data_IF_166243812409
#
_entry.id   IF_166243812409
#
_cell.length_a   1.000
_cell.length_b   1.000
_cell.length_c   1.000
_cell.angle_alpha   90.00
_cell.angle_beta   90.00
_cell.angle_gamma   90.00
#
_symmetry.space_group_name_H-M   'P 1'
#
loop_
_entity.id
_entity.type
_entity.pdbx_description
1 polymer ?
#
# COMPACT_ATOMS: atom_id res chain seq x y z
N UNK A 1 23.53 14.55 -5.35
CA UNK A 1 23.25 14.33 -4.01
C UNK A 1 22.03 13.47 -3.72
N UNK A 2 22.11 12.76 -2.53
CA UNK A 2 21.05 11.62 -1.81
C UNK A 2 19.70 12.17 -1.51
N UNK A 3 18.97 11.70 -1.59
CA UNK A 3 17.41 11.85 -1.07
C UNK A 3 17.30 13.59 0.12
N UNK A 4 18.84 13.50 0.64
CA UNK A 4 18.52 14.59 2.25
C UNK A 4 18.96 16.00 1.22
N UNK A 5 18.19 16.77 1.13
CA UNK A 5 18.00 18.28 0.60
C UNK A 5 17.56 18.34 -0.73
N UNK A 6 16.65 16.98 -0.81
CA UNK A 6 15.64 16.64 -2.24
C UNK A 6 14.50 16.82 -1.96
N UNK A 7 13.70 18.19 -2.57
CA UNK A 7 12.30 18.48 -2.13
C UNK A 7 11.48 17.23 -2.29
N UNK A 8 10.23 17.09 -1.86
CA UNK A 8 9.52 16.18 -1.20
C UNK A 8 8.42 16.47 -2.72
N UNK A 9 8.49 15.35 -3.67
CA UNK A 9 7.66 16.25 -4.50
C UNK A 9 5.87 15.82 -4.13
N UNK A 10 5.18 16.68 -4.58
CA UNK A 10 3.60 16.37 -4.09
C UNK A 10 2.69 16.42 -5.65
N UNK A 11 2.25 15.14 -5.71
CA UNK A 11 1.52 15.20 -6.61
C UNK A 11 -0.47 15.35 -6.62
N UNK A 12 -1.24 15.75 -7.23
CA UNK A 12 -2.22 16.12 -7.20
C UNK A 12 -3.67 14.87 -8.04
N UNK A 13 -4.16 13.63 -7.31
CA UNK A 13 -4.33 12.70 -7.75
C UNK A 13 -6.06 12.53 -7.59
N UNK A 14 -7.00 13.13 -7.87
CA UNK A 14 -8.62 13.58 -7.82
C UNK A 14 -8.16 14.28 -6.51
N UNK A 15 -8.16 15.36 -6.76
CA UNK A 15 -8.36 16.66 -5.78
C UNK A 15 -7.91 16.65 -4.18
N UNK A 16 -6.56 15.13 -4.40
CA UNK A 16 -6.31 14.67 -2.85
C UNK A 16 -4.76 15.12 -3.10
N UNK A 17 -3.66 15.38 -2.05
CA UNK A 17 -2.53 15.74 -2.19
C UNK A 17 -1.44 14.45 -2.11
N UNK A 18 -0.67 14.09 -3.05
CA UNK A 18 0.13 12.65 -2.21
C UNK A 18 1.37 12.95 -2.49
N UNK A 19 2.16 12.32 -1.52
CA UNK A 19 3.72 13.24 -1.69
C UNK A 19 4.21 11.49 -1.61
N UNK A 20 5.58 11.51 -2.44
CA UNK A 20 6.64 10.06 -2.30
C UNK A 20 7.63 10.20 -1.18
N UNK A 21 7.52 9.70 -0.41
CA UNK A 21 7.83 9.14 0.83
C UNK A 21 9.78 8.57 0.86
N UNK A 22 10.21 9.34 0.64
CA UNK A 22 11.87 8.76 0.77
C UNK A 22 12.07 7.81 1.68
N UNK A 23 11.46 7.76 2.35
CA UNK A 23 11.95 6.77 3.78
C UNK A 23 11.49 5.53 2.86
N UNK A 24 10.32 5.16 2.29
CA UNK A 24 10.39 3.82 1.67
C UNK A 24 10.87 3.67 -0.13
N UNK A 25 12.02 4.43 -0.10
CA UNK A 25 12.76 4.48 -1.24
C UNK A 25 13.92 4.61 -1.20
N UNK A 26 14.80 3.34 -2.03
CA UNK A 26 16.06 3.34 -1.90
C UNK A 26 16.75 2.89 -0.80
N UNK A 27 16.43 3.07 0.48
CA UNK A 27 17.08 2.64 1.64
C UNK A 27 16.85 0.67 1.75
N UNK A 28 17.50 0.10 2.31
CA UNK A 28 17.51 -0.62 3.34
C UNK A 28 16.68 -1.09 3.68
N UNK A 29 15.54 -2.32 3.26
CA UNK A 29 14.48 -2.75 3.82
C UNK A 29 14.53 -3.54 5.34
N UNK A 30 13.23 -3.28 6.43
CA UNK A 30 13.66 -3.28 7.71
C UNK A 30 12.02 -3.96 7.76
N UNK A 31 12.24 -4.45 9.61
CA UNK A 31 10.70 -5.28 9.64
C UNK A 31 9.78 -4.47 9.58
N UNK A 32 10.69 -2.78 10.38
CA UNK A 32 9.01 -1.81 10.95
C UNK A 32 9.57 -0.81 9.56
N UNK A 33 10.20 -0.83 8.32
CA UNK A 33 10.10 -0.04 7.60
C UNK A 33 10.41 -0.50 5.94
N UNK A 34 9.42 -0.76 5.53
CA UNK A 34 9.43 -0.97 4.20
C UNK A 34 9.63 -0.30 2.96
N UNK A 35 10.09 -0.90 1.98
CA UNK A 35 10.49 -0.64 0.70
C UNK A 35 9.84 -1.00 -0.89
N UNK A 36 9.76 0.41 -1.56
CA UNK A 36 9.07 -0.20 -2.58
C UNK A 36 9.52 -1.04 -3.64
N UNK A 37 9.47 -1.90 -4.32
CA UNK A 37 10.20 -2.66 -5.70
C UNK A 37 9.15 -1.92 -6.87
N UNK A 38 7.80 -1.31 -6.70
CA UNK A 38 6.78 -0.53 -8.22
C UNK A 38 7.22 0.63 -8.14
N UNK A 39 7.59 0.81 -9.52
CA UNK A 39 8.06 2.76 -9.23
C UNK A 39 7.16 3.27 -8.75
N UNK A 40 7.53 4.62 -8.69
CA UNK A 40 6.95 6.25 -7.88
C UNK A 40 5.65 6.02 -8.72
N UNK A 41 5.47 6.11 -10.62
CA UNK A 41 4.23 6.10 -11.46
C UNK A 41 3.74 5.12 -10.91
N UNK A 42 4.09 3.79 -10.32
CA UNK A 42 3.05 2.29 -10.15
C UNK A 42 2.54 3.00 -8.96
N UNK A 43 2.96 3.73 -7.61
CA UNK A 43 2.82 3.59 -6.64
C UNK A 43 1.85 5.00 -7.04
N UNK A 44 1.93 6.13 -7.46
CA UNK A 44 0.66 7.01 -7.74
C UNK A 44 -0.53 6.19 -8.22
N UNK A 45 -0.40 5.20 -9.36
CA UNK A 45 -1.56 4.44 -10.03
C UNK A 45 -2.05 3.87 -9.36
N UNK A 46 -1.56 3.07 -8.34
CA UNK A 46 -1.91 2.29 -7.15
C UNK A 46 -3.38 2.93 -5.94
N UNK A 47 -2.48 4.42 -5.72
CA UNK A 47 -3.00 5.23 -4.69
C UNK A 47 -4.46 5.95 -5.79
N UNK A 48 -4.01 5.91 -6.94
CA UNK A 48 -5.74 6.57 -7.91
C UNK A 48 -6.37 5.52 -8.23
N UNK A 49 -6.05 4.41 -8.16
CA UNK A 49 -6.88 3.33 -8.18
C UNK A 49 -7.53 3.04 -7.04
N UNK A 50 -7.19 2.75 -5.93
CA UNK A 50 -7.77 2.74 -4.06
C UNK A 50 -9.20 3.65 -4.19
N UNK A 51 -8.49 4.78 -4.65
CA UNK A 51 -9.60 6.37 -4.96
C UNK A 51 -10.93 5.78 -5.55
N UNK A 52 -10.43 5.24 -6.79
CA UNK A 52 -11.63 4.91 -7.97
C UNK A 52 -12.46 4.27 -7.49
N UNK A 53 -11.96 2.96 -6.96
CA UNK A 53 -13.07 1.78 -6.40
C UNK A 53 -13.20 2.11 -5.21
N UNK A 54 -13.09 3.02 -3.78
CA UNK A 54 -13.46 3.48 -2.80
C UNK A 54 -12.43 2.52 -1.77
N UNK A 55 -11.44 1.83 -2.11
CA UNK A 55 -11.15 1.26 -0.87
C UNK A 55 -10.40 1.60 -0.17
N UNK A 56 -11.49 1.92 1.26
CA UNK A 56 -10.90 2.71 1.95
C UNK A 56 -11.83 2.22 3.51
N UNK A 57 -11.53 3.05 4.39
CA UNK A 57 -11.83 1.73 5.77
C UNK A 57 -12.15 3.34 6.51
N UNK A 58 -12.74 2.85 7.83
CA UNK A 58 -13.46 4.01 8.70
C UNK A 58 -11.94 4.39 9.65
N UNK A 59 -10.82 4.32 9.00
CA UNK A 59 -9.46 4.86 9.78
C UNK A 59 -8.96 6.17 8.96
N UNK A 60 -9.90 6.08 7.61
CA UNK A 60 -9.22 7.31 6.76
C UNK A 60 -8.15 6.27 6.05
N UNK A 61 -7.97 4.80 5.92
CA UNK A 61 -6.75 3.90 5.42
C UNK A 61 -7.33 3.82 3.62
N UNK A 62 -6.94 3.89 2.90
CA UNK A 62 -6.80 3.35 1.76
C UNK A 62 -6.19 2.11 1.46
N UNK A 63 -6.48 1.02 1.00
CA UNK A 63 -5.64 -0.52 0.48
C UNK A 63 -5.63 -0.86 -0.46
N UNK A 64 -4.80 -1.02 -1.31
CA UNK A 64 -4.87 -2.18 -2.66
C UNK A 64 -3.69 -3.10 -2.60
N UNK A 65 -4.57 -3.80 -3.73
CA UNK A 65 -3.60 -5.05 -3.67
C UNK A 65 -3.29 -4.99 -5.55
N UNK A 66 -1.83 -5.06 -5.48
CA UNK A 66 -1.67 -5.11 -6.65
C UNK A 66 -1.96 -6.12 -7.88
N UNK A 67 -2.28 -6.75 -7.49
CA UNK A 67 -2.58 -8.35 -8.52
C UNK A 67 -3.21 -9.54 -7.66
N UNK A 68 -4.35 -10.03 -8.55
CA UNK A 68 -4.99 -11.05 -7.87
C UNK A 68 -4.28 -12.73 -7.85
N UNK A 69 -3.07 -12.36 -9.12
CA UNK A 69 -2.22 -13.37 -9.58
C UNK A 69 -0.94 -13.34 -8.46
N UNK A 70 -0.71 -12.13 -7.58
CA UNK A 70 0.55 -12.59 -6.76
C UNK A 70 1.95 -12.92 -7.52
N UNK A 71 2.19 -12.50 -8.85
CA UNK A 71 3.17 -12.97 -9.57
C UNK A 71 3.78 -11.89 -9.63
N UNK A 72 3.66 -10.55 -9.23
CA UNK A 72 4.63 -9.43 -8.25
C UNK A 72 4.11 -9.24 -7.47
N UNK A 73 5.28 -8.96 -6.49
CA UNK A 73 5.36 -8.07 -5.11
C UNK A 73 5.41 -6.31 -5.61
N UNK A 74 5.24 -5.97 -4.61
CA UNK A 74 5.00 -4.36 -5.11
C UNK A 74 5.95 -3.70 -3.98
N UNK A 75 6.73 -4.45 -3.25
CA UNK A 75 7.49 -4.01 -1.51
C UNK A 75 8.03 -5.19 -1.11
N UNK A 76 8.98 -4.72 -0.65
CA UNK A 76 9.90 -5.97 0.56
C UNK A 76 10.35 -5.17 2.23
N UNK A 77 9.97 -6.31 3.02
CA UNK A 77 10.77 -6.02 4.03
C UNK A 77 12.44 -6.98 4.34
N UNK A 78 12.90 -6.64 5.70
CA UNK A 78 14.09 -7.30 5.91
C UNK A 78 13.83 -8.82 5.23
N UNK A 79 12.82 -9.29 5.67
CA UNK A 79 12.73 -11.11 5.23
C UNK A 79 11.33 -11.49 4.73
N UNK A 80 10.58 -10.08 4.09
CA UNK A 80 9.40 -10.90 3.29
C UNK A 80 8.88 -9.99 2.14
N UNK A 81 8.15 -10.68 0.85
CA UNK A 81 7.33 -9.71 0.12
C UNK A 81 6.23 -9.20 0.44
N UNK A 82 5.93 -7.95 -0.07
CA UNK A 82 5.24 -7.64 0.14
C UNK A 82 3.61 -7.22 -1.12
N UNK A 83 2.40 -7.52 -0.90
CA UNK A 83 1.76 -7.52 -1.94
C UNK A 83 0.74 -6.90 -2.29
N UNK A 84 0.65 -5.64 -0.82
CA UNK A 84 -0.06 -4.80 -0.68
C UNK A 84 0.10 -3.35 -0.33
N UNK A 85 -0.47 -2.28 -0.94
CA UNK A 85 -0.40 -0.83 -0.50
C UNK A 85 -1.73 -0.41 0.61
N UNK A 86 -0.92 0.54 1.74
CA UNK A 86 -1.28 0.84 2.56
C UNK A 86 -0.99 2.16 2.50
N UNK A 87 -2.15 3.16 2.45
CA UNK A 87 -2.31 4.80 1.87
C UNK A 87 -2.84 5.14 3.20
N UNK A 88 -1.86 6.62 3.99
CA UNK A 88 -2.70 7.43 4.80
C UNK A 88 -2.77 8.69 4.63
N UNK A 89 -3.32 9.85 5.31
CA UNK A 89 -2.90 10.63 5.58
C UNK A 89 -3.11 11.45 6.55
N UNK A 90 -2.10 12.27 6.65
CA UNK A 90 -2.11 13.42 7.76
C UNK A 90 -2.64 14.14 8.22
N UNK A 91 -2.65 15.05 8.98
CA UNK A 91 -3.64 16.39 9.29
C UNK A 91 -3.98 17.41 8.48
N UNK A 92 -2.82 17.46 7.61
CA UNK A 92 -3.49 18.38 6.52
C UNK A 92 -3.74 17.68 4.85
N UNK A 93 -4.17 16.29 5.48
CA UNK A 93 -5.15 15.84 3.97
C UNK A 93 -3.91 15.66 3.04
N UNK A 94 -2.56 15.04 3.50
CA UNK A 94 -1.51 15.07 2.84
C UNK A 94 -1.62 13.18 2.60
N UNK A 95 -1.55 12.55 1.62
CA UNK A 95 -1.46 11.20 1.77
C UNK A 95 -0.05 10.73 1.02
N UNK A 96 0.54 9.69 2.08
CA UNK A 96 1.50 8.74 0.85
C UNK A 96 1.40 7.50 1.51
N UNK A 97 1.89 6.65 1.30
CA UNK A 97 1.77 4.94 0.71
C UNK A 97 3.10 4.76 0.78
N UNK A 98 2.75 3.28 1.64
CA UNK A 98 3.91 2.15 1.95
C UNK A 98 3.37 0.95 1.36
N UNK A 99 3.94 -0.48 1.11
CA UNK A 99 4.15 -1.82 0.79
C UNK A 99 3.96 -1.85 2.43
N UNK A 100 3.07 -3.56 2.70
CA UNK A 100 2.56 -3.94 3.71
C UNK A 100 2.61 -5.38 3.59
N UNK A 101 3.10 -6.08 4.52
CA UNK A 101 2.98 -7.76 4.22
C UNK A 101 1.47 -8.07 5.08
N UNK A 102 0.61 -7.32 5.75
CA UNK A 102 -0.20 -7.68 6.49
C UNK A 102 -0.33 -8.66 7.74
N UNK A 103 0.64 -8.54 8.08
CA UNK A 103 1.29 -9.27 9.26
C UNK A 103 0.90 -8.72 10.59
N UNK A 104 1.73 -7.15 10.27
CA UNK A 104 1.25 -6.63 11.68
C UNK A 104 0.08 -5.88 12.00
N UNK A 105 -0.77 -6.15 13.19
CA UNK A 105 -1.69 -5.24 13.17
C UNK A 105 -2.65 -4.45 12.62
N UNK A 106 -1.54 -3.39 12.32
CA UNK A 106 -1.96 -1.75 11.69
C UNK A 106 -2.40 -1.88 10.34
N UNK A 107 -1.42 -3.35 10.11
CA UNK A 107 -1.59 -3.45 8.33
C UNK A 107 -2.18 -4.71 7.81
N UNK A 108 -3.19 -4.82 8.57
CA UNK A 108 -4.25 -5.85 8.11
C UNK A 108 -5.45 -4.93 7.88
N UNK A 109 -5.68 -5.31 6.28
CA UNK A 109 -7.10 -4.41 6.01
C UNK A 109 -8.38 -4.70 6.62
N UNK A 110 -9.16 -3.86 6.68
CA UNK A 110 -10.47 -3.59 7.43
C UNK A 110 -11.20 -5.05 6.62
N UNK A 111 -11.90 -5.45 7.42
CA UNK A 111 -13.08 -6.72 6.59
C UNK A 111 -14.13 -6.15 4.90
N UNK A 112 -14.45 -4.55 5.57
CA UNK A 112 -14.70 -3.70 4.44
C UNK A 112 -14.35 -4.26 3.11
N UNK A 113 -13.02 -3.69 3.44
CA UNK A 113 -12.16 -3.68 2.20
C UNK A 113 -11.63 -4.84 1.76
N UNK A 114 -11.71 -5.72 2.68
CA UNK A 114 -11.45 -7.29 2.33
C UNK A 114 -12.52 -8.04 1.17
N UNK A 115 -14.11 -7.70 1.78
CA UNK A 115 -15.40 -8.01 1.10
C UNK A 115 -15.37 -7.26 -0.30
N UNK A 116 -14.83 -6.08 -0.29
CA UNK A 116 -14.78 -5.00 -1.72
C UNK A 116 -13.88 -5.91 -2.89
N UNK A 117 -12.80 -6.07 -1.89
CA UNK A 117 -11.71 -7.45 -3.16
C UNK A 117 -12.18 -8.85 -3.52
N UNK A 118 -12.80 -9.13 -2.65
CA UNK A 118 -13.74 -10.33 -2.91
C UNK A 118 -15.02 -10.21 -3.69
N UNK A 119 -15.53 -9.32 -3.63
CA UNK A 119 -16.55 -8.52 -4.57
C UNK A 119 -16.17 -8.57 -6.17
N UNK A 120 -14.79 -7.78 -6.14
CA UNK A 120 -14.64 -7.25 -7.57
C UNK A 120 -13.03 -7.70 -7.78
N UNK A 121 -13.34 -8.91 -7.65
CA UNK A 121 -12.02 -10.32 -7.96
C UNK A 121 -10.75 -9.30 -8.15
N UNK A 122 -10.30 -8.57 -7.01
CA UNK A 122 -9.32 -8.11 -6.78
C UNK A 122 -8.24 -9.71 -6.35
N UNK A 123 -8.80 -10.53 -5.61
CA UNK A 123 -8.05 -11.04 -4.61
C UNK A 123 -8.75 -12.38 -4.88
N UNK A 124 -8.06 -13.56 -4.72
CA UNK A 124 -8.57 -14.58 -4.99
C UNK A 124 -9.12 -15.26 -3.29
N UNK A 125 -9.79 -15.91 -3.82
CA UNK A 125 -10.45 -16.09 -2.12
C UNK A 125 -10.28 -17.06 -1.33
N UNK A 126 -8.50 -18.14 -2.05
CA UNK A 126 -7.61 -18.98 -1.19
C UNK A 126 -6.68 -18.17 -0.41
N UNK A 127 -6.47 -16.68 -0.88
CA UNK A 127 -5.77 -15.77 0.33
C UNK A 127 -6.63 -15.09 1.20
N UNK A 128 -7.82 -14.93 1.24
CA UNK A 128 -8.57 -14.29 1.89
C UNK A 128 -8.67 -14.14 3.60
N UNK A 129 -8.62 -15.77 3.87
CA UNK A 129 -8.42 -16.09 5.34
C UNK A 129 -7.40 -15.47 5.65
N UNK A 130 -5.74 -16.44 4.87
CA UNK A 130 -4.68 -15.88 5.30
C UNK A 130 -4.37 -14.65 5.48
N UNK A 131 -5.23 -13.34 5.18
CA UNK A 131 -4.89 -11.98 5.14
C UNK A 131 -5.91 -11.43 6.41
N UNK A 132 -7.26 -12.00 6.80
CA UNK A 132 -8.23 -11.99 8.05
C UNK A 132 -7.06 -12.10 9.30
N UNK A 133 -6.29 -13.03 9.19
CA UNK A 133 -5.56 -13.53 10.17
C UNK A 133 -4.41 -13.82 10.32
N UNK A 134 -3.77 -12.27 9.51
CA UNK A 134 -2.55 -11.75 9.78
C UNK A 134 -1.88 -12.43 9.30
N UNK A 135 -1.60 -13.62 8.45
CA UNK A 135 -0.43 -14.24 7.70
C UNK A 135 -0.01 -13.60 6.39
N UNK A 136 -0.52 -12.50 5.70
CA UNK A 136 -0.22 -11.80 4.79
C UNK A 136 -0.64 -12.37 3.40
N UNK A 137 -0.24 -12.08 2.35
CA UNK A 137 -1.12 -12.69 1.02
C UNK A 137 -1.41 -14.11 0.25
N UNK A 138 0.12 -14.33 0.97
CA UNK A 138 0.74 -15.33 0.48
C UNK A 138 0.38 -16.52 1.41
#
# INVERSE_FOLDING_TARGET
>A
MSGVGQPIQTHILQNRKYTINPKHRGRRAKSDCTQWVASEEEELNFFDKSLTNNFNCASSFFWWVLDKDITSHLGVTDTDKAYIAKFVSDKNDMWHGYPVTGVRKGDIPDDTIIQKWKEGNVIKKKYIHNIKIGRGYV
#
